data_IF_037962516083
#
_entry.id   IF_037962516083
#
_cell.length_a   1.000
_cell.length_b   1.000
_cell.length_c   1.000
_cell.angle_alpha   90.00
_cell.angle_beta   90.00
_cell.angle_gamma   90.00
#
_symmetry.space_group_name_H-M   'P 1'
#
loop_
_entity.id
_entity.type
_entity.pdbx_description
1 polymer ?
#
# COMPACT_ATOMS: atom_id res chain seq x y z
N UNK A 1 8.88 1.52 -41.92
CA UNK A 1 8.71 0.01 -42.10
C UNK A 1 9.00 -0.90 -40.64
N UNK A 2 8.73 -0.51 -39.42
CA UNK A 2 8.63 -0.70 -38.08
C UNK A 2 7.71 -0.98 -37.04
N UNK A 3 6.78 -0.38 -37.88
CA UNK A 3 5.22 -0.31 -37.03
C UNK A 3 4.21 -1.39 -37.25
N UNK A 4 4.53 -1.80 -38.30
CA UNK A 4 3.76 -3.12 -38.74
C UNK A 4 3.85 -4.51 -37.83
N UNK A 5 5.15 -4.66 -37.32
CA UNK A 5 6.18 -5.83 -36.99
C UNK A 5 5.69 -6.11 -35.80
N UNK A 6 5.08 -4.70 -34.52
CA UNK A 6 4.64 -5.41 -33.22
C UNK A 6 2.87 -5.60 -33.33
N UNK A 7 2.19 -5.25 -34.56
CA UNK A 7 1.04 -5.77 -34.44
C UNK A 7 0.63 -7.09 -34.94
N UNK A 8 1.84 -8.03 -35.45
CA UNK A 8 1.19 -9.11 -35.62
C UNK A 8 1.91 -10.32 -34.61
N UNK A 9 2.36 -9.70 -33.52
CA UNK A 9 3.23 -10.97 -32.11
C UNK A 9 2.22 -11.34 -31.66
N UNK A 10 1.16 -10.60 -31.51
CA UNK A 10 -0.25 -10.37 -30.44
C UNK A 10 -0.39 -11.52 -30.80
N UNK A 11 -0.75 -12.22 -32.10
CA UNK A 11 -2.31 -12.91 -32.31
C UNK A 11 -1.58 -14.39 -32.22
N UNK A 12 -0.62 -15.00 -32.02
CA UNK A 12 -0.21 -16.51 -31.65
C UNK A 12 -0.06 -16.74 -30.28
N UNK A 13 -0.94 -16.24 -29.67
CA UNK A 13 -1.13 -16.97 -28.31
C UNK A 13 -2.29 -17.71 -27.97
N UNK A 14 -3.48 -18.56 -28.11
CA UNK A 14 -4.40 -18.64 -27.89
C UNK A 14 -4.64 -20.27 -28.43
N UNK A 15 -3.80 -21.05 -27.62
CA UNK A 15 -4.77 -22.37 -27.53
C UNK A 15 -3.92 -23.08 -25.98
N UNK A 16 -5.29 -24.06 -25.14
CA UNK A 16 -5.75 -24.83 -24.38
C UNK A 16 -5.48 -24.18 -22.72
N UNK A 17 -6.26 -23.79 -22.15
CA UNK A 17 -7.06 -24.95 -21.13
C UNK A 17 -8.29 -24.48 -20.31
N UNK A 18 -9.56 -25.33 -20.79
CA UNK A 18 -10.80 -25.64 -19.54
C UNK A 18 -10.67 -25.72 -18.37
N UNK A 19 -10.98 -24.32 -17.79
CA UNK A 19 -11.27 -24.37 -16.39
C UNK A 19 -12.46 -23.37 -16.03
N UNK A 20 -13.13 -23.63 -15.95
CA UNK A 20 -14.79 -22.89 -15.14
C UNK A 20 -15.37 -21.37 -15.61
N UNK A 21 -15.86 -21.88 -16.83
CA UNK A 21 -16.88 -20.59 -17.50
C UNK A 21 -17.86 -20.00 -16.54
N UNK A 22 -16.82 -18.81 -15.88
CA UNK A 22 -17.47 -17.65 -16.15
C UNK A 22 -17.72 -16.39 -17.05
N UNK A 23 -19.16 -16.96 -17.33
CA UNK A 23 -18.94 -15.78 -18.99
C UNK A 23 -18.53 -14.42 -18.77
N UNK A 24 -17.33 -14.58 -19.05
CA UNK A 24 -16.57 -12.97 -18.99
C UNK A 24 -17.10 -11.52 -19.59
N UNK A 25 -18.18 -11.45 -19.36
CA UNK A 25 -18.65 -10.01 -20.52
C UNK A 25 -17.44 -9.23 -21.45
N UNK A 26 -17.79 -9.47 -22.70
CA UNK A 26 -16.59 -8.63 -22.99
C UNK A 26 -17.67 -7.48 -23.14
N UNK A 27 -16.91 -6.32 -22.92
CA UNK A 27 -17.25 -4.65 -22.86
C UNK A 27 -16.82 -4.44 -23.90
N UNK A 28 -17.78 -3.31 -24.39
CA UNK A 28 -17.67 -2.55 -25.82
C UNK A 28 -16.48 -1.48 -25.45
N UNK A 29 -16.28 -0.77 -26.48
CA UNK A 29 -14.96 0.22 -26.07
C UNK A 29 -16.51 1.33 -26.07
N UNK A 30 -15.96 2.61 -25.53
CA UNK A 30 -17.21 3.58 -24.96
C UNK A 30 -17.06 4.25 -26.69
N UNK A 31 -17.68 5.22 -26.67
CA UNK A 31 -17.95 6.02 -27.62
C UNK A 31 -17.54 7.32 -27.67
N UNK A 32 -18.00 8.47 -28.19
CA UNK A 32 -16.97 9.47 -27.92
C UNK A 32 -17.83 10.50 -27.08
N UNK A 33 -19.86 9.96 -27.22
CA UNK A 33 -19.86 10.96 -25.87
C UNK A 33 -19.83 10.52 -24.53
N UNK A 34 -19.23 9.11 -24.46
CA UNK A 34 -18.98 8.55 -23.29
C UNK A 34 -17.38 8.61 -22.61
N UNK A 35 -16.81 8.74 -23.47
CA UNK A 35 -14.93 9.13 -23.66
C UNK A 35 -15.14 10.80 -23.06
N UNK A 36 -16.05 11.42 -23.70
CA UNK A 36 -16.49 12.63 -23.33
C UNK A 36 -16.99 13.29 -21.47
N UNK A 37 -17.84 12.50 -21.28
CA UNK A 37 -18.11 11.61 -19.90
C UNK A 37 -17.75 11.57 -18.63
N UNK A 38 -15.87 10.85 -19.15
CA UNK A 38 -15.34 9.88 -18.94
C UNK A 38 -14.12 11.20 -18.11
N UNK A 39 -13.88 11.87 -19.32
CA UNK A 39 -12.94 12.98 -19.19
C UNK A 39 -13.29 14.33 -18.19
N UNK A 40 -14.71 14.25 -18.23
CA UNK A 40 -15.18 15.37 -16.98
C UNK A 40 -15.09 14.70 -15.57
N UNK A 41 -14.43 13.67 -15.56
CA UNK A 41 -14.49 12.89 -14.05
C UNK A 41 -12.85 13.03 -13.65
N UNK A 42 -12.07 13.37 -14.56
CA UNK A 42 -10.62 13.68 -14.15
C UNK A 42 -10.23 14.60 -13.24
N UNK A 43 -10.83 15.63 -12.67
CA UNK A 43 -11.16 16.93 -11.80
C UNK A 43 -11.08 16.33 -10.32
N UNK A 44 -11.90 15.07 -10.66
CA UNK A 44 -12.30 14.86 -9.38
C UNK A 44 -11.10 13.78 -8.41
N UNK A 45 -10.43 12.77 -9.86
CA UNK A 45 -9.74 12.16 -9.57
C UNK A 45 -8.16 13.06 -9.10
N UNK A 46 -7.93 13.36 -9.80
CA UNK A 46 -6.91 14.80 -9.40
C UNK A 46 -6.93 15.17 -8.00
N UNK A 47 -8.21 16.00 -7.58
CA UNK A 47 -8.21 16.20 -5.84
C UNK A 47 -7.78 14.73 -5.36
N UNK A 48 -8.20 13.80 -5.56
CA UNK A 48 -8.08 12.83 -4.76
C UNK A 48 -6.19 12.40 -4.72
N UNK A 49 -6.02 12.20 -5.99
CA UNK A 49 -4.54 12.47 -5.86
C UNK A 49 -3.47 13.53 -4.94
N UNK A 50 -4.37 14.71 -5.24
CA UNK A 50 -3.21 15.41 -4.19
C UNK A 50 -3.59 15.72 -2.81
N UNK A 51 -4.99 14.95 -2.35
CA UNK A 51 -5.66 14.89 -1.03
C UNK A 51 -4.00 14.61 0.36
N UNK A 52 -3.77 13.48 0.17
CA UNK A 52 -2.71 13.39 1.13
C UNK A 52 -1.22 14.42 1.02
N UNK A 53 -1.00 15.12 -0.05
CA UNK A 53 -0.23 15.90 0.20
C UNK A 53 -0.63 17.78 0.34
N UNK A 54 -2.41 17.40 0.05
CA UNK A 54 -2.51 19.49 0.93
C UNK A 54 -3.33 18.85 2.22
N UNK A 55 -3.28 17.91 2.78
CA UNK A 55 -3.94 17.75 4.21
C UNK A 55 -3.05 16.99 5.09
N UNK A 56 -1.78 16.96 5.18
CA UNK A 56 -0.50 16.32 5.86
C UNK A 56 -0.94 16.90 7.43
N UNK A 57 -1.26 17.54 7.19
CA UNK A 57 -1.48 18.00 9.15
C UNK A 57 -2.63 17.86 9.90
N UNK A 58 -3.77 16.76 8.63
CA UNK A 58 -5.18 16.63 9.38
C UNK A 58 -5.06 14.96 8.98
N UNK A 59 -3.86 14.11 8.97
CA UNK A 59 -4.32 13.33 9.01
C UNK A 59 -4.85 12.54 10.06
N UNK A 60 -4.42 12.80 11.52
CA UNK A 60 -5.66 12.34 12.00
C UNK A 60 -6.77 12.86 13.00
N UNK A 61 -7.54 13.87 12.08
CA UNK A 61 -8.92 14.10 11.84
C UNK A 61 -9.75 13.28 11.40
N UNK A 62 -10.42 12.92 11.77
CA UNK A 62 -11.51 11.78 11.74
C UNK A 62 -11.97 12.38 10.47
N UNK A 63 -12.43 14.16 10.32
CA UNK A 63 -12.78 14.59 9.12
C UNK A 63 -12.34 14.49 7.87
N UNK A 64 -10.87 13.99 7.79
CA UNK A 64 -10.04 13.78 6.58
C UNK A 64 -10.25 12.49 5.70
N UNK A 65 -10.83 11.30 6.62
CA UNK A 65 -10.77 10.49 6.04
C UNK A 65 -12.22 10.36 5.81
N UNK A 66 -13.50 11.01 6.10
CA UNK A 66 -14.74 10.95 5.63
C UNK A 66 -14.65 11.79 4.38
N UNK A 67 -14.06 12.90 4.09
CA UNK A 67 -14.14 13.99 3.15
C UNK A 67 -13.61 13.11 1.62
N UNK A 68 -12.11 12.54 1.85
CA UNK A 68 -11.71 11.61 0.95
C UNK A 68 -12.49 10.96 0.76
N UNK A 69 -12.94 9.99 1.62
CA UNK A 69 -14.10 8.69 1.24
C UNK A 69 -15.41 9.14 0.51
N UNK A 70 -15.74 10.77 1.18
CA UNK A 70 -16.82 11.20 0.07
C UNK A 70 -16.40 11.19 -1.27
N UNK A 71 -15.08 11.94 -1.85
CA UNK A 71 -14.59 12.52 -2.66
C UNK A 71 -14.39 11.39 -3.64
N UNK A 72 -14.03 10.44 -3.11
CA UNK A 72 -14.17 8.80 -3.69
C UNK A 72 -14.90 8.14 -4.22
N UNK A 73 -16.33 8.78 -3.31
CA UNK A 73 -17.64 7.79 -4.04
C UNK A 73 -18.23 9.12 -4.91
N UNK A 74 -17.92 10.26 -4.81
CA UNK A 74 -18.37 11.15 -6.33
C UNK A 74 -17.09 11.15 -7.14
N UNK A 75 -16.18 10.80 -7.68
CA UNK A 75 -15.40 9.98 -8.52
C UNK A 75 -15.99 8.52 -8.99
N UNK A 76 -16.26 7.56 -8.25
CA UNK A 76 -17.03 6.46 -8.78
C UNK A 76 -17.92 7.13 -9.25
N UNK A 77 -19.06 7.40 -8.73
CA UNK A 77 -20.41 8.05 -9.31
C UNK A 77 -20.33 8.60 -10.23
N UNK A 78 -19.47 9.14 -10.75
CA UNK A 78 -19.45 10.13 -11.80
C UNK A 78 -18.85 9.19 -13.22
N UNK A 79 -18.47 7.91 -13.06
CA UNK A 79 -18.36 6.86 -14.58
C UNK A 79 -19.62 6.07 -13.65
N UNK A 80 -20.08 5.57 -13.01
CA UNK A 80 -21.13 4.66 -12.66
C UNK A 80 -22.27 3.83 -13.66
N UNK A 81 -22.29 5.00 -14.23
CA UNK A 81 -23.61 4.55 -15.78
C UNK A 81 -22.81 4.23 -17.07
N UNK A 82 -21.57 4.18 -16.97
CA UNK A 82 -20.91 3.77 -18.20
C UNK A 82 -20.59 2.56 -18.27
N UNK A 83 -21.30 2.03 -19.55
CA UNK A 83 -21.13 0.35 -19.63
C UNK A 83 -19.95 0.06 -20.71
N UNK A 84 -18.56 0.23 -20.40
CA UNK A 84 -17.63 -0.04 -21.81
C UNK A 84 -16.25 0.39 -21.12
N UNK A 85 -15.14 -0.48 -21.53
CA UNK A 85 -13.96 -1.12 -20.77
C UNK A 85 -13.44 -0.15 -20.91
N UNK A 86 -13.02 1.25 -21.21
CA UNK A 86 -12.20 2.64 -20.60
C UNK A 86 -13.01 2.97 -19.25
N UNK A 87 -14.37 3.03 -19.10
CA UNK A 87 -14.98 3.23 -18.15
C UNK A 87 -15.00 2.45 -16.75
N UNK A 88 -14.95 0.82 -17.06
CA UNK A 88 -14.67 0.02 -16.64
C UNK A 88 -12.93 -0.05 -15.72
N UNK A 89 -11.82 0.53 -16.96
CA UNK A 89 -10.43 0.68 -16.54
C UNK A 89 -10.55 1.63 -15.26
N UNK A 90 -11.31 2.66 -15.68
CA UNK A 90 -10.97 4.10 -14.95
C UNK A 90 -11.73 3.55 -13.62
N UNK A 91 -12.90 3.00 -13.01
CA UNK A 91 -13.61 2.64 -12.21
C UNK A 91 -12.26 1.79 -10.82
N UNK A 92 -11.50 1.09 -11.64
CA UNK A 92 -10.08 -0.14 -11.18
C UNK A 92 -9.18 1.65 -10.84
N UNK A 93 -8.65 2.41 -11.95
CA UNK A 93 -7.65 3.18 -11.62
C UNK A 93 -8.38 4.00 -10.16
N UNK A 94 -9.82 4.96 -9.89
CA UNK A 94 -10.20 5.30 -8.44
C UNK A 94 -10.51 4.69 -7.93
N UNK A 95 -10.50 3.23 -7.51
CA UNK A 95 -10.32 2.67 -6.79
C UNK A 95 -8.99 2.41 -6.20
N UNK A 96 -7.83 1.78 -7.22
CA UNK A 96 -6.39 2.27 -6.77
C UNK A 96 -5.96 3.51 -6.04
N UNK A 97 -6.34 4.30 -6.40
CA UNK A 97 -5.93 6.17 -6.73
C UNK A 97 -6.40 6.22 -4.77
N UNK A 98 -7.64 5.38 -4.70
CA UNK A 98 -8.30 6.13 -3.56
C UNK A 98 -8.06 5.07 -2.12
N UNK A 99 -7.78 3.90 -2.61
CA UNK A 99 -7.52 2.77 -1.50
C UNK A 99 -5.78 3.65 -0.65
N UNK A 100 -5.06 3.94 -2.00
CA UNK A 100 -4.11 4.70 -1.78
C UNK A 100 -3.91 6.13 -0.81
N UNK A 101 -5.07 6.88 -1.50
CA UNK A 101 -5.27 8.29 -0.48
C UNK A 101 -5.42 7.70 0.87
N UNK A 102 -6.72 6.87 0.69
CA UNK A 102 -7.38 6.57 2.30
C UNK A 102 -6.49 6.11 3.23
N UNK A 103 -5.15 5.55 3.07
CA UNK A 103 -3.90 4.65 3.59
C UNK A 103 -3.35 5.80 4.66
N UNK A 104 -3.48 6.83 3.99
CA UNK A 104 -2.68 8.05 4.78
C UNK A 104 -3.46 8.17 5.70
N UNK A 105 -4.54 8.22 6.14
CA UNK A 105 -4.99 8.74 7.27
C UNK A 105 -4.24 7.47 8.52
N UNK A 106 -3.87 8.65 9.81
CA UNK A 106 -3.01 8.15 10.25
C UNK A 106 -3.60 6.69 11.45
N UNK A 107 -4.53 6.55 11.57
CA UNK A 107 -4.98 5.15 12.16
C UNK A 107 -5.09 3.73 11.37
N UNK A 108 -4.96 4.37 9.89
CA UNK A 108 -4.60 3.22 8.88
C UNK A 108 -2.97 2.47 9.37
N UNK A 109 -2.51 3.66 9.26
CA UNK A 109 -0.96 3.54 9.45
C UNK A 109 -0.64 2.76 10.70
N UNK A 110 -1.21 3.49 11.54
CA UNK A 110 -0.96 2.81 12.63
C UNK A 110 -1.54 1.16 13.04
N UNK A 111 -2.60 1.42 12.40
CA UNK A 111 -2.86 -0.46 12.76
C UNK A 111 -2.08 -1.46 11.73
N UNK A 112 -1.53 -0.65 10.10
CA UNK A 112 -0.78 -1.61 9.77
C UNK A 112 0.48 -1.78 10.56
N UNK A 113 1.22 -0.90 10.82
CA UNK A 113 2.10 -0.85 11.98
C UNK A 113 2.63 -1.65 12.83
N UNK A 114 1.68 -2.01 13.52
CA UNK A 114 0.98 -3.08 14.39
C UNK A 114 0.88 -4.53 14.13
N UNK A 115 0.04 -4.65 13.04
CA UNK A 115 0.43 -5.39 12.26
C UNK A 115 1.76 -6.23 12.21
N UNK A 116 3.12 -5.20 11.50
CA UNK A 116 3.94 -5.76 11.55
C UNK A 116 5.16 -5.75 12.88
N UNK A 117 4.87 -4.98 13.82
CA UNK A 117 5.07 -5.10 14.94
C UNK A 117 5.03 -6.82 15.41
N UNK A 118 4.21 -7.33 15.60
CA UNK A 118 3.36 -8.47 15.65
C UNK A 118 4.14 -9.59 14.90
N UNK A 119 4.56 -9.23 13.72
CA UNK A 119 4.61 -10.43 12.70
C UNK A 119 6.34 -10.57 12.95
N UNK A 120 7.00 -8.99 13.36
CA UNK A 120 8.71 -9.22 13.66
C UNK A 120 8.49 -9.98 15.00
N UNK A 121 7.94 -9.62 15.80
CA UNK A 121 8.06 -10.42 17.35
C UNK A 121 8.16 -12.02 16.86
N UNK A 122 6.77 -12.53 16.85
CA UNK A 122 6.80 -13.88 15.86
C UNK A 122 7.64 -14.68 15.60
N UNK A 123 8.48 -13.91 14.39
CA UNK A 123 9.41 -14.27 13.31
C UNK A 123 10.31 -14.45 14.66
N UNK A 124 11.01 -13.78 15.72
CA UNK A 124 11.73 -13.78 16.58
C UNK A 124 11.92 -14.82 18.05
N UNK A 125 10.57 -15.04 18.45
CA UNK A 125 10.34 -15.56 19.49
C UNK A 125 9.90 -17.08 19.71
N UNK A 126 10.00 -17.37 17.98
CA UNK A 126 9.37 -19.02 17.77
C UNK A 126 8.77 -19.06 17.86
N UNK A 127 7.26 -18.02 18.26
CA UNK A 127 5.80 -18.26 18.00
C UNK A 127 5.15 -19.16 17.53
N UNK A 128 3.99 -20.22 17.67
CA UNK A 128 3.35 -20.65 16.42
C UNK A 128 2.16 -20.04 15.99
N UNK A 129 2.23 -18.88 16.05
CA UNK A 129 1.15 -17.84 15.86
C UNK A 129 1.05 -17.64 14.31
N UNK A 130 -0.22 -17.45 14.14
CA UNK A 130 -0.10 -17.30 12.30
C UNK A 130 0.89 -15.99 11.96
N UNK A 131 0.92 -15.21 12.89
CA UNK A 131 2.02 -13.98 12.32
C UNK A 131 3.62 -14.45 12.04
N UNK A 132 4.03 -15.10 13.03
CA UNK A 132 5.30 -16.18 11.97
C UNK A 132 5.55 -16.47 10.75
N UNK A 133 4.30 -16.31 10.09
CA UNK A 133 4.24 -16.27 8.54
C UNK A 133 4.46 -15.81 7.99
N UNK A 134 4.51 -14.22 8.70
CA UNK A 134 5.19 -13.35 7.71
C UNK A 134 6.34 -12.80 8.35
N UNK A 135 7.51 -13.22 7.05
CA UNK A 135 8.58 -12.51 7.51
C UNK A 135 9.12 -11.28 7.06
N UNK A 136 9.87 -10.59 7.97
CA UNK A 136 9.89 -9.40 7.94
C UNK A 136 11.13 -9.12 7.14
N UNK A 137 11.29 -8.22 6.41
CA UNK A 137 11.76 -7.59 4.93
C UNK A 137 12.00 -8.76 4.10
N UNK A 138 10.94 -9.47 3.89
CA UNK A 138 11.31 -10.38 2.35
C UNK A 138 11.36 -9.80 1.44
N UNK A 139 12.59 -10.32 0.54
CA UNK A 139 13.11 -9.68 -0.92
C UNK A 139 12.93 -10.32 -1.55
N UNK A 140 12.19 -11.52 -1.55
CA UNK A 140 11.43 -12.00 -3.03
C UNK A 140 9.65 -11.47 -3.08
N UNK A 141 9.86 -10.69 -3.73
CA UNK A 141 8.61 -10.36 -3.52
C UNK A 141 7.39 -10.96 -4.37
N UNK A 142 7.45 -12.11 -5.09
CA UNK A 142 6.81 -13.17 -5.14
C UNK A 142 6.03 -13.79 -3.98
N UNK A 143 7.35 -14.09 -2.91
CA UNK A 143 6.78 -15.00 -1.95
C UNK A 143 6.44 -14.25 -1.05
N UNK A 144 6.83 -12.55 -1.12
CA UNK A 144 6.18 -11.62 -0.04
C UNK A 144 4.23 -11.46 -0.60
N UNK A 145 4.21 -11.64 -1.81
CA UNK A 145 3.09 -11.86 -2.44
C UNK A 145 1.79 -13.07 -1.49
N UNK A 146 2.78 -14.16 -2.52
CA UNK A 146 1.77 -15.12 -1.82
C UNK A 146 1.91 -15.58 -0.33
N UNK A 147 3.16 -14.79 0.18
CA UNK A 147 2.58 -15.24 1.97
C UNK A 147 1.08 -14.08 2.29
N UNK A 148 1.69 -12.99 2.01
CA UNK A 148 0.22 -12.02 2.09
C UNK A 148 -1.01 -12.52 1.65
N UNK A 149 -1.00 -12.74 0.70
CA UNK A 149 -2.36 -13.90 0.13
C UNK A 149 -2.59 -15.12 1.09
N UNK A 150 -1.68 -16.34 0.97
CA UNK A 150 -2.46 -17.09 2.02
C UNK A 150 -2.75 -16.97 3.77
N UNK A 151 -2.07 -15.52 3.88
CA UNK A 151 -1.90 -15.01 4.90
C UNK A 151 -3.47 -14.06 5.33
N UNK A 152 -4.00 -13.89 4.75
CA UNK A 152 -5.42 -12.63 4.48
C UNK A 152 -6.17 -12.92 5.43
N UNK A 153 -6.35 -14.23 6.28
CA UNK A 153 -7.35 -14.63 7.11
C UNK A 153 -6.43 -14.27 8.32
N UNK A 154 -5.40 -14.20 8.50
CA UNK A 154 -4.49 -13.81 9.86
C UNK A 154 -4.12 -12.26 9.97
N UNK A 155 -4.13 -11.69 8.75
CA UNK A 155 -4.29 -9.98 8.40
C UNK A 155 -5.38 -9.80 8.87
N UNK A 156 -6.95 -10.23 8.19
CA UNK A 156 -8.09 -9.48 8.60
C UNK A 156 -8.46 -10.05 10.58
N UNK A 157 -8.11 -11.17 11.09
CA UNK A 157 -8.26 -11.43 12.13
C UNK A 157 -7.31 -10.21 13.11
N UNK A 158 -5.76 -9.64 12.67
CA UNK A 158 -5.37 -8.44 13.70
C UNK A 158 -6.35 -6.80 13.32
N UNK A 159 -6.91 -6.89 11.72
CA UNK A 159 -7.29 -6.00 11.73
C UNK A 159 -8.78 -5.61 12.63
N UNK A 160 -9.38 -7.27 12.63
CA UNK A 160 -10.68 -6.95 13.61
C UNK A 160 -10.31 -6.84 14.98
N UNK A 161 -9.61 -7.20 15.33
CA UNK A 161 -8.91 -6.98 16.48
C UNK A 161 -8.17 -5.94 17.14
N UNK A 162 -7.89 -5.30 16.45
CA UNK A 162 -6.80 -4.54 16.59
C UNK A 162 -6.97 -2.87 16.31
N UNK A 163 -8.05 -2.75 15.28
CA UNK A 163 -8.23 -1.40 14.59
C UNK A 163 -9.49 -1.00 14.43
N UNK A 164 -9.53 0.76 14.45
CA UNK A 164 -10.87 1.21 14.54
C UNK A 164 -11.94 0.50 13.57
N UNK A 165 -13.25 0.79 13.69
CA UNK A 165 -14.23 0.26 12.74
C UNK A 165 -13.67 1.35 11.06
N UNK A 166 -13.25 2.73 11.03
CA UNK A 166 -12.90 3.14 10.24
C UNK A 166 -11.63 2.26 9.07
N UNK A 167 -10.75 1.81 9.95
CA UNK A 167 -9.93 1.29 9.38
C UNK A 167 -10.33 -0.34 9.20
N UNK A 168 -10.72 -0.44 10.07
CA UNK A 168 -11.34 -2.05 9.37
C UNK A 168 -12.44 -2.24 7.94
N UNK A 169 -13.01 -1.33 7.68
CA UNK A 169 -14.27 -1.04 6.82
C UNK A 169 -12.80 -0.99 5.55
N UNK A 170 -12.24 -0.24 5.95
CA UNK A 170 -10.60 0.26 4.96
C UNK A 170 -10.08 -0.47 4.21
N UNK A 171 -9.73 -1.42 5.40
CA UNK A 171 -8.47 -2.43 5.20
C UNK A 171 -9.20 -4.07 3.97
N UNK A 172 -10.62 -4.00 4.67
CA UNK A 172 -11.54 -5.26 4.13
C UNK A 172 -11.47 -4.84 2.06
N UNK A 173 -11.91 -3.82 1.99
CA UNK A 173 -11.83 -2.96 1.16
C UNK A 173 -10.61 -2.68 0.01
N UNK A 174 -9.37 -2.44 0.64
CA UNK A 174 -8.61 -2.11 0.03
C UNK A 174 -7.40 -3.21 -0.13
N UNK A 175 -7.81 -4.62 1.06
CA UNK A 175 -6.72 -5.60 0.99
C UNK A 175 -5.85 -5.90 -0.31
N UNK A 176 -6.42 -6.13 -0.91
CA UNK A 176 -5.99 -6.57 -2.63
C UNK A 176 -4.82 -5.01 -3.22
N UNK A 177 -5.17 -4.19 -3.10
CA UNK A 177 -4.05 -3.16 -3.47
C UNK A 177 -3.13 -2.80 -2.92
N UNK A 178 -3.52 -3.00 -0.92
CA UNK A 178 -1.99 -2.75 -0.15
C UNK A 178 -0.95 -3.92 -0.29
N UNK A 179 -1.74 -5.50 -1.10
CA UNK A 179 -0.91 -6.48 -0.96
C UNK A 179 0.04 -5.97 -2.31
N UNK A 180 -0.81 -5.45 -3.44
CA UNK A 180 -0.21 -5.34 -4.84
C UNK A 180 1.07 -4.35 -4.43
N UNK A 181 0.76 -2.79 -3.34
CA UNK A 181 1.39 -1.80 -3.10
C UNK A 181 2.83 -2.31 -2.37
N UNK A 182 2.33 -3.37 -1.47
CA UNK A 182 3.68 -3.94 -0.52
C UNK A 182 4.55 -5.12 -1.03
N UNK A 183 4.35 -5.37 -2.46
CA UNK A 183 4.88 -6.52 -3.15
C UNK A 183 5.40 -6.24 -4.73
N UNK A 184 4.65 -4.84 -5.20
CA UNK A 184 5.56 -4.30 -6.64
C UNK A 184 6.09 -3.49 -6.37
N UNK A 185 7.31 -3.73 -6.14
CA UNK A 185 8.86 -3.10 -6.25
C UNK A 185 9.11 -2.31 -7.44
N UNK A 186 9.14 -0.92 -7.81
CA UNK A 186 9.40 -0.62 -8.97
C UNK A 186 11.32 -0.63 -9.34
N UNK A 187 11.18 -0.58 -10.47
CA UNK A 187 12.68 -0.78 -10.88
C UNK A 187 13.58 0.45 -10.47
N UNK A 188 12.70 1.63 -10.60
CA UNK A 188 13.42 3.00 -10.23
C UNK A 188 12.75 3.42 -8.43
N UNK A 189 13.38 4.21 -7.98
CA UNK A 189 13.32 4.65 -6.82
C UNK A 189 12.33 5.84 -6.89
N UNK A 190 11.02 5.91 -6.63
CA UNK A 190 10.40 6.94 -6.82
C UNK A 190 9.63 7.20 -5.28
N UNK A 191 8.35 8.34 -4.79
CA UNK A 191 7.62 8.13 -3.79
C UNK A 191 6.56 7.46 -4.92
N UNK A 192 6.80 6.12 -4.58
CA UNK A 192 5.96 5.11 -4.59
C UNK A 192 5.33 4.27 -3.42
N UNK A 193 3.80 3.79 -3.91
CA UNK A 193 3.36 3.19 -2.83
C UNK A 193 4.08 2.02 -1.95
N UNK A 194 5.29 1.28 -2.91
CA UNK A 194 5.83 0.23 -2.11
C UNK A 194 7.04 0.79 -0.80
N UNK A 195 7.46 1.93 -1.45
CA UNK A 195 8.21 2.61 -0.66
C UNK A 195 7.63 3.07 0.94
N UNK A 196 6.64 3.56 1.01
CA UNK A 196 5.38 3.83 1.87
C UNK A 196 5.19 3.18 2.95
N UNK A 197 4.81 1.44 1.91
CA UNK A 197 4.51 0.53 3.03
C UNK A 197 5.45 0.12 2.92
N UNK A 198 6.88 -0.13 2.81
CA UNK A 198 8.09 -0.32 3.93
C UNK A 198 8.42 0.54 4.47
N UNK A 199 7.88 1.61 4.61
CA UNK A 199 8.15 2.46 5.70
C UNK A 199 6.94 2.51 7.06
N UNK A 200 6.32 1.82 6.74
CA UNK A 200 5.32 1.09 7.53
C UNK A 200 5.77 0.20 8.42
N UNK A 201 6.15 -0.94 7.71
CA UNK A 201 6.81 -1.76 7.89
C UNK A 201 8.06 -2.05 9.09
N UNK A 202 9.01 -1.06 8.89
CA UNK A 202 9.91 -0.72 9.24
C UNK A 202 10.05 0.72 10.90
N UNK A 203 8.79 0.91 10.40
CA UNK A 203 7.92 1.95 11.97
C UNK A 203 7.60 0.81 12.79
N UNK A 204 6.72 -0.59 12.30
CA UNK A 204 6.24 -1.46 13.56
C UNK A 204 7.38 -2.12 14.21
N UNK A 205 8.45 -1.98 13.23
CA UNK A 205 9.75 -2.91 13.69
C UNK A 205 10.31 -1.70 15.02
N UNK A 206 10.11 -0.83 14.48
CA UNK A 206 11.44 0.32 15.33
C UNK A 206 10.71 0.58 16.41
N UNK A 207 9.18 0.83 16.65
CA UNK A 207 8.21 0.59 17.80
C UNK A 207 8.29 -0.76 18.99
N UNK A 208 8.54 -1.52 17.97
CA UNK A 208 8.95 -3.14 19.03
C UNK A 208 10.71 -2.86 19.43
N UNK A 209 11.41 -2.30 19.26
CA UNK A 209 12.86 -2.13 19.33
C UNK A 209 12.95 -1.08 20.26
N UNK A 210 11.76 -0.03 19.91
CA UNK A 210 11.87 1.24 21.61
C UNK A 210 11.19 0.70 22.60
N UNK A 211 10.23 -0.19 22.64
CA UNK A 211 9.55 -0.88 23.84
C UNK A 211 10.00 -1.59 24.53
N UNK A 212 11.20 -2.80 23.71
CA UNK A 212 12.40 -3.66 24.51
C UNK A 212 13.23 -2.83 25.34
N UNK A 213 13.97 -1.58 24.71
CA UNK A 213 14.76 -0.75 25.35
C UNK A 213 13.85 0.18 26.41
N UNK A 214 12.98 0.67 26.38
CA UNK A 214 12.17 1.41 27.43
C UNK A 214 11.90 0.46 28.68
N UNK A 215 11.78 -0.91 28.53
CA UNK A 215 11.37 -1.77 29.67
C UNK A 215 12.05 -2.15 30.56
N UNK A 216 13.24 -1.18 30.51
CA UNK A 216 14.02 -1.23 31.72
C UNK A 216 14.73 0.29 31.89
N UNK A 217 14.51 1.31 30.58
CA UNK A 217 15.69 2.61 30.96
C UNK A 217 15.01 3.96 30.81
N UNK A 218 15.24 4.86 31.44
CA UNK A 218 14.94 5.96 30.42
C UNK A 218 14.35 7.02 30.02
N UNK A 219 13.39 7.82 29.53
CA UNK A 219 13.32 8.68 27.87
C UNK A 219 14.99 8.98 27.47
N UNK A 220 15.70 9.41 28.92
CA UNK A 220 17.33 10.30 28.32
C UNK A 220 18.09 9.29 28.54
N UNK A 221 18.16 8.21 28.93
CA UNK A 221 19.06 6.91 28.50
C UNK A 221 19.15 6.28 27.40
N UNK A 222 17.66 6.27 26.65
CA UNK A 222 17.11 6.17 25.27
C UNK A 222 17.65 6.88 24.26
N UNK A 223 17.80 8.21 24.56
CA UNK A 223 18.21 8.83 23.69
C UNK A 223 19.94 8.50 23.53
N UNK A 224 20.52 8.48 25.06
CA UNK A 224 21.48 8.56 25.16
C UNK A 224 22.16 6.98 24.36
N UNK A 225 21.77 6.17 24.83
CA UNK A 225 22.19 4.75 24.57
C UNK A 225 22.00 4.34 23.20
N UNK A 226 21.01 5.24 22.43
CA UNK A 226 20.82 5.43 20.73
C UNK A 226 22.02 5.93 20.11
N UNK A 227 22.49 6.97 20.48
CA UNK A 227 23.49 7.68 20.15
C UNK A 227 24.67 6.67 20.23
N UNK A 228 25.02 6.54 21.35
CA UNK A 228 26.31 5.93 21.94
C UNK A 228 26.67 4.79 22.23
N UNK A 229 25.51 3.28 21.88
CA UNK A 229 25.51 2.51 21.96
C UNK A 229 25.90 1.40 21.23
N UNK A 230 27.06 0.29 21.04
CA UNK A 230 27.24 -0.67 19.74
C UNK A 230 26.19 -1.61 19.44
N UNK A 231 25.95 -2.03 20.68
CA UNK A 231 24.80 -2.96 20.42
C UNK A 231 23.35 -2.58 19.60
N UNK A 232 22.91 -1.25 19.82
CA UNK A 232 22.42 -1.11 19.13
C UNK A 232 22.68 -1.04 17.39
N UNK A 233 23.73 -1.10 17.01
CA UNK A 233 24.65 -0.94 15.78
C UNK A 233 23.81 -1.93 15.17
N UNK A 234 23.63 -3.03 15.36
CA UNK A 234 22.70 -4.05 14.15
C UNK A 234 20.89 -3.48 14.12
N UNK A 235 20.52 -2.82 14.96
CA UNK A 235 19.69 -2.32 14.72
C UNK A 235 19.25 -0.94 14.22
N UNK A 236 20.53 -0.33 14.38
CA UNK A 236 20.79 0.80 13.27
C UNK A 236 21.26 0.60 11.86
N UNK A 237 21.61 -0.44 11.69
CA UNK A 237 21.68 -1.42 10.20
C UNK A 237 20.89 -1.30 9.93
N UNK A 238 19.74 -2.01 10.02
CA UNK A 238 18.33 -2.04 9.49
C UNK A 238 17.44 -1.13 9.49
N UNK A 239 17.73 -0.16 10.19
CA UNK A 239 17.20 1.23 10.34
C UNK A 239 17.63 2.39 9.81
N UNK A 240 19.26 2.12 9.72
CA UNK A 240 19.92 2.89 8.18
C UNK A 240 19.38 2.49 7.15
N UNK A 241 19.44 1.15 6.91
CA UNK A 241 18.40 0.62 5.81
C UNK A 241 17.03 1.43 5.48
N UNK A 242 16.54 1.82 6.37
CA UNK A 242 15.60 2.54 6.10
C UNK A 242 15.62 3.75 6.11
N UNK A 243 16.62 4.59 6.20
CA UNK A 243 16.70 5.83 6.95
C UNK A 243 17.58 6.42 5.71
N UNK A 244 18.60 5.54 5.55
CA UNK A 244 19.42 5.50 4.26
C UNK A 244 19.10 5.35 2.57
N UNK A 245 17.97 4.73 2.43
CA UNK A 245 16.90 4.71 1.54
C UNK A 245 16.10 6.23 1.26
N UNK A 246 15.79 6.79 2.38
CA UNK A 246 15.48 8.33 2.35
C UNK A 246 16.07 9.30 2.20
N UNK A 247 17.23 9.21 2.92
CA UNK A 247 18.01 10.68 3.32
C UNK A 247 18.86 9.77 1.50
N UNK A 248 18.82 9.41 1.26
CA UNK A 248 20.03 9.29 -0.34
C UNK A 248 19.17 9.43 -1.09
N UNK A 249 18.02 9.88 -1.35
CA UNK A 249 17.23 10.87 -2.35
C UNK A 249 16.38 11.76 -1.80
N UNK A 250 16.44 12.20 -0.88
CA UNK A 250 15.86 13.69 -0.45
C UNK A 250 17.04 14.67 -0.77
N UNK A 251 18.07 14.34 -1.19
CA UNK A 251 19.55 15.31 -1.34
C UNK A 251 19.84 15.42 -3.23
N UNK A 252 18.91 14.55 -3.81
CA UNK A 252 19.17 14.55 -5.24
C UNK A 252 18.33 15.36 -5.75
N UNK A 253 16.63 15.13 -5.21
CA UNK A 253 15.93 16.09 -6.27
C UNK A 253 16.14 17.77 -5.50
N UNK A 254 16.93 18.10 -4.33
CA UNK A 254 17.87 19.06 -4.44
C UNK A 254 18.42 19.69 -5.33
N UNK A 255 18.79 19.50 -5.68
CA UNK A 255 20.19 19.53 -6.91
C UNK A 255 19.77 19.33 -8.50
N UNK A 256 18.60 19.39 -9.18
CA UNK A 256 17.91 19.54 -10.55
C UNK A 256 16.67 20.70 -9.74
#
# INVERSE_FOLDING_TARGET
MCVLLHLLLVLSIIQCSEAGNKSQEVLHQCRDEEKLSISLCAPIIEVINQYPKLYTDRIHDPMYYQNLEKLCQEAKGCVSDLNCSEADALRNDIDKVCSYSLFFYAENQKCLQKFHQKAYVANKTEDSSCYAKFPSFQNEMDKKYKTFMEGEECFMNHIEENCNDTSRKFFVKSYNYLVEYMTNKPEIRTCDPYHMFLEQECMGIFAELIDVATSGLSPLELVYNWFMNDRIVSAKMNVLVCSQTFHYESRKSATL
#
